data_IF_209470131403
#
_entry.id   IF_209470131403
#
_cell.length_a   1.000
_cell.length_b   1.000
_cell.length_c   1.000
_cell.angle_alpha   90.00
_cell.angle_beta   90.00
_cell.angle_gamma   90.00
#
_symmetry.space_group_name_H-M   'P 1'
#
loop_
_entity.id
_entity.type
_entity.pdbx_description
1 polymer ?
#
# COMPACT_ATOMS: atom_id res chain seq x y z
N UNK A 1 -59.26 -23.27 -18.28
CA UNK A 1 -59.84 -22.04 -17.22
C UNK A 1 -59.70 -22.58 -16.03
N UNK A 2 -59.22 -22.16 -14.68
CA UNK A 2 -58.78 -20.68 -14.34
C UNK A 2 -59.35 -20.57 -13.11
N UNK A 3 -57.66 -20.16 -12.79
CA UNK A 3 -57.76 -20.35 -11.13
C UNK A 3 -56.21 -19.55 -10.85
N UNK A 4 -56.12 -18.39 -10.57
CA UNK A 4 -54.88 -17.54 -10.18
C UNK A 4 -54.89 -17.57 -8.46
N UNK A 5 -53.83 -18.10 -7.92
CA UNK A 5 -53.37 -17.80 -6.65
C UNK A 5 -52.27 -16.84 -6.23
N UNK A 6 -52.24 -16.28 -5.69
CA UNK A 6 -51.06 -14.92 -5.72
C UNK A 6 -49.95 -15.36 -4.51
N UNK A 7 -49.25 -14.36 -4.25
CA UNK A 7 -47.84 -14.43 -3.64
C UNK A 7 -48.31 -14.48 -2.02
N UNK A 8 -47.30 -14.69 -1.27
CA UNK A 8 -46.77 -14.13 -0.25
C UNK A 8 -45.85 -14.30 0.76
N UNK A 9 -44.68 -13.51 1.24
CA UNK A 9 -43.71 -13.68 2.02
C UNK A 9 -43.46 -14.62 2.77
N UNK A 10 -41.99 -15.25 3.28
CA UNK A 10 -40.93 -14.44 3.79
C UNK A 10 -39.34 -15.84 3.58
N UNK A 11 -38.44 -15.74 3.90
CA UNK A 11 -37.76 -14.47 4.08
C UNK A 11 -35.83 -14.37 3.72
N UNK A 12 -35.36 -13.60 3.71
CA UNK A 12 -34.09 -13.12 3.10
C UNK A 12 -33.12 -13.48 4.09
N UNK A 13 -32.15 -13.95 3.52
CA UNK A 13 -30.64 -13.36 4.49
C UNK A 13 -29.40 -14.32 3.17
N UNK A 14 -28.90 -13.42 2.94
CA UNK A 14 -27.27 -13.41 2.49
C UNK A 14 -26.63 -12.51 2.62
N UNK A 15 -25.64 -11.95 3.52
CA UNK A 15 -25.43 -10.28 3.62
C UNK A 15 -24.93 -9.79 2.36
N UNK A 16 -24.96 -8.94 1.70
CA UNK A 16 -24.36 -7.88 0.94
C UNK A 16 -23.86 -6.83 1.76
N UNK A 17 -22.51 -7.19 2.46
CA UNK A 17 -22.09 -6.02 3.12
C UNK A 17 -21.72 -4.92 2.64
N UNK A 18 -22.79 -3.98 1.86
CA UNK A 18 -22.20 -2.41 1.61
C UNK A 18 -21.69 -1.66 2.50
N UNK A 19 -20.82 -1.86 3.45
CA UNK A 19 -20.08 -0.75 4.08
C UNK A 19 -19.04 -0.15 2.57
N UNK A 20 -19.43 1.45 3.21
CA UNK A 20 -18.68 2.22 2.56
C UNK A 20 -17.53 2.52 2.56
N UNK A 21 -16.66 1.72 1.72
CA UNK A 21 -15.29 1.69 1.84
C UNK A 21 -14.63 3.23 1.21
N UNK A 22 -14.80 3.90 2.19
CA UNK A 22 -14.08 5.15 2.43
C UNK A 22 -12.80 5.23 1.62
N UNK A 23 -12.80 6.06 0.51
CA UNK A 23 -12.42 6.11 -0.36
C UNK A 23 -10.51 6.29 -0.42
N UNK A 24 -10.24 6.24 1.05
CA UNK A 24 -9.07 6.33 1.50
C UNK A 24 -8.82 4.57 1.27
N UNK A 25 -9.43 3.74 1.26
CA UNK A 25 -9.45 2.24 2.18
C UNK A 25 -8.78 1.23 0.54
N UNK A 26 -9.42 1.51 -0.34
CA UNK A 26 -9.40 1.11 -1.90
C UNK A 26 -8.52 0.63 -2.10
N UNK A 27 -8.27 -0.49 -2.44
CA UNK A 27 -6.91 -1.76 -2.85
C UNK A 27 -6.10 -2.19 -1.47
N UNK A 28 -6.91 -2.15 0.12
CA UNK A 28 -5.81 -2.47 1.50
C UNK A 28 -5.27 -3.71 1.47
N UNK A 29 -3.84 -3.97 1.78
CA UNK A 29 -3.98 -5.23 1.47
C UNK A 29 -3.69 -6.30 0.45
N UNK A 30 -4.70 -5.73 -0.86
CA UNK A 30 -4.74 -6.42 -1.68
C UNK A 30 -3.37 -6.10 -3.15
N UNK A 31 -2.40 -4.80 -2.37
CA UNK A 31 -1.42 -4.84 -3.29
C UNK A 31 -0.02 -4.86 -2.78
N UNK A 32 1.36 -4.80 -3.03
CA UNK A 32 2.33 -4.66 -2.48
C UNK A 32 3.35 -5.75 -3.15
N UNK A 33 4.11 -6.49 -2.14
CA UNK A 33 5.12 -7.91 -2.64
C UNK A 33 4.95 -8.51 -1.62
N UNK A 34 5.75 -9.67 -1.25
CA UNK A 34 6.35 -10.46 -0.78
C UNK A 34 6.80 -9.66 0.72
N UNK A 35 7.09 -8.87 0.24
CA UNK A 35 8.00 -7.96 1.71
C UNK A 35 7.38 -7.01 2.49
N UNK A 36 5.99 -6.05 1.67
CA UNK A 36 5.30 -5.33 2.12
C UNK A 36 3.84 -5.44 1.75
N UNK A 37 3.07 -5.19 2.48
CA UNK A 37 1.90 -4.91 1.44
C UNK A 37 1.62 -2.99 1.75
N UNK A 38 1.13 -2.58 0.21
CA UNK A 38 1.00 -1.47 -0.03
C UNK A 38 0.43 -1.07 -1.70
N UNK A 39 0.11 0.24 -1.36
CA UNK A 39 -0.70 0.84 -2.51
C UNK A 39 -0.05 1.78 -3.47
N UNK A 40 1.57 1.51 -2.89
CA UNK A 40 2.48 2.16 -3.81
C UNK A 40 3.40 1.78 -4.33
N UNK A 41 4.15 1.90 -5.34
CA UNK A 41 5.65 1.76 -6.32
C UNK A 41 6.22 2.85 -5.57
N UNK A 42 7.97 2.67 -5.43
CA UNK A 42 8.86 3.46 -5.01
C UNK A 42 9.50 3.70 -6.52
N UNK A 43 10.24 5.11 -6.77
CA UNK A 43 11.22 5.31 -7.96
C UNK A 43 12.42 5.24 -7.16
N UNK A 44 13.34 4.48 -7.76
CA UNK A 44 14.97 4.37 -7.29
C UNK A 44 15.44 5.76 -7.57
N UNK A 45 16.00 5.79 -6.34
CA UNK A 45 17.27 7.32 -6.77
C UNK A 45 18.15 6.70 -7.43
N UNK A 46 18.41 5.87 -7.34
CA UNK A 46 19.43 5.65 -7.65
C UNK A 46 19.44 5.54 -10.05
N UNK A 47 19.03 4.88 -10.48
CA UNK A 47 18.50 4.17 -11.74
C UNK A 47 17.49 4.35 -12.17
N UNK A 48 16.21 5.63 -11.30
CA UNK A 48 15.38 6.35 -11.85
C UNK A 48 13.69 4.97 -12.56
N UNK A 49 14.30 4.00 -12.07
CA UNK A 49 13.49 2.74 -12.54
C UNK A 49 12.18 2.53 -11.44
N UNK A 50 11.01 2.11 -11.57
CA UNK A 50 10.12 1.81 -10.33
C UNK A 50 9.83 0.59 -9.85
N UNK A 51 9.99 0.26 -8.60
CA UNK A 51 10.13 -0.94 -8.06
C UNK A 51 8.73 -1.38 -7.15
N UNK A 52 8.26 -2.58 -7.07
CA UNK A 52 7.19 -2.41 -6.08
C UNK A 52 7.98 -2.21 -4.36
N UNK A 53 9.22 -2.67 -4.17
CA UNK A 53 9.91 -1.70 -2.61
C UNK A 53 11.45 -2.10 -2.90
N UNK A 54 12.29 -1.71 -1.81
CA UNK A 54 14.02 -1.54 -2.26
C UNK A 54 14.22 -2.87 -2.24
N UNK A 55 13.54 -3.99 -1.72
CA UNK A 55 14.28 -5.15 -1.63
C UNK A 55 14.16 -5.66 -3.35
N UNK A 56 12.62 -5.87 -3.59
CA UNK A 56 13.11 -6.16 -5.20
C UNK A 56 13.75 -5.53 -5.90
N UNK A 57 13.95 -4.26 -5.51
CA UNK A 57 14.99 -3.47 -6.45
C UNK A 57 16.53 -4.03 -6.21
N UNK A 58 16.89 -4.24 -4.96
CA UNK A 58 18.40 -5.24 -4.71
C UNK A 58 18.21 -6.10 -5.07
N UNK A 59 17.10 -7.09 -5.13
CA UNK A 59 17.35 -8.52 -5.65
C UNK A 59 17.19 -8.34 -7.36
N UNK A 60 16.62 -7.60 -7.98
CA UNK A 60 16.89 -7.32 -9.47
C UNK A 60 18.12 -6.79 -9.96
N UNK A 61 18.89 -5.94 -8.89
CA UNK A 61 20.24 -5.56 -9.32
C UNK A 61 21.58 -6.36 -9.17
N UNK A 62 21.25 -7.24 -8.27
CA UNK A 62 21.79 -8.31 -7.63
C UNK A 62 22.90 -9.09 -8.66
N UNK A 63 21.77 -9.29 -9.89
CA UNK A 63 22.70 -10.16 -10.91
C UNK A 63 23.46 -9.08 -12.26
N UNK A 64 23.04 -7.95 -11.75
CA UNK A 64 23.83 -6.99 -12.85
C UNK A 64 25.02 -5.65 -12.02
N UNK A 65 23.84 -4.70 -12.30
CA UNK A 65 25.18 -3.47 -11.78
C UNK A 65 24.25 -3.29 -10.18
N UNK A 66 25.33 -3.82 -8.99
CA UNK A 66 24.99 -4.00 -7.87
C UNK A 66 25.24 -2.54 -7.01
N UNK A 67 23.99 -1.63 -6.89
CA UNK A 67 23.59 -0.89 -6.68
C UNK A 67 22.53 -0.96 -5.37
N UNK A 68 22.27 -0.28 -4.60
CA UNK A 68 20.84 -0.32 -3.08
C UNK A 68 20.56 0.90 -2.96
N UNK A 69 19.14 1.04 -2.74
CA UNK A 69 18.59 2.11 -2.30
C UNK A 69 18.50 2.70 -0.47
N UNK A 70 18.95 4.17 -0.46
CA UNK A 70 18.74 4.25 0.60
C UNK A 70 17.31 4.64 0.77
N UNK A 71 16.52 4.54 2.09
CA UNK A 71 15.30 4.72 2.01
C UNK A 71 15.21 6.09 2.43
N UNK A 72 15.90 6.72 2.99
CA UNK A 72 15.93 7.94 2.89
C UNK A 72 15.83 9.35 1.54
N UNK A 73 15.99 8.12 0.91
CA UNK A 73 16.91 9.07 -0.51
C UNK A 73 15.20 9.67 -1.55
N UNK A 74 14.35 8.69 -1.16
CA UNK A 74 13.13 8.19 -2.47
C UNK A 74 12.31 9.66 -1.86
N UNK A 75 12.44 10.23 -3.27
CA UNK A 75 11.67 11.48 -3.11
C UNK A 75 10.24 11.13 -3.78
N UNK A 76 10.01 9.86 -4.66
CA UNK A 76 9.02 9.98 -4.91
C UNK A 76 8.48 8.49 -5.16
N UNK A 77 7.04 8.44 -5.54
CA UNK A 77 6.21 6.99 -5.77
C UNK A 77 5.08 7.27 -6.70
N UNK A 78 4.86 6.30 -7.03
CA UNK A 78 3.55 5.80 -8.18
C UNK A 78 2.76 5.08 -7.64
N UNK A 79 1.68 5.35 -7.31
CA UNK A 79 0.20 4.85 -6.92
C UNK A 79 -0.06 3.56 -7.90
N UNK A 80 -0.47 2.62 -7.72
CA UNK A 80 -0.56 1.16 -7.63
C UNK A 80 -1.87 0.95 -8.59
N UNK A 81 -3.23 2.14 -8.17
CA UNK A 81 -4.26 1.85 -8.53
C UNK A 81 -4.65 3.10 -9.75
N UNK A 82 -3.77 4.03 -9.75
CA UNK A 82 -3.80 4.99 -10.64
C UNK A 82 -3.07 5.57 -11.62
N UNK A 83 -1.76 4.87 -11.61
CA UNK A 83 -0.58 5.24 -12.27
C UNK A 83 -0.22 6.50 -11.76
N UNK A 84 -0.67 7.19 -10.86
CA UNK A 84 0.18 8.46 -10.64
C UNK A 84 1.62 8.29 -9.86
N UNK A 85 2.27 8.84 -10.45
CA UNK A 85 3.80 9.51 -10.06
C UNK A 85 3.63 10.32 -9.47
N UNK A 86 4.16 11.15 -8.12
CA UNK A 86 3.95 12.13 -7.11
C UNK A 86 5.30 12.33 -6.18
N UNK A 87 5.46 13.46 -5.70
CA UNK A 87 5.99 13.16 -4.38
C UNK A 87 5.56 12.44 -3.06
N UNK A 88 6.46 11.54 -2.33
CA UNK A 88 6.83 11.27 -1.28
C UNK A 88 5.27 12.09 -0.34
N UNK A 89 4.00 11.15 -0.29
CA UNK A 89 3.13 11.81 1.11
C UNK A 89 2.02 10.45 1.40
N UNK A 90 1.63 10.19 2.34
CA UNK A 90 0.65 9.46 2.37
C UNK A 90 -0.47 8.94 1.59
N UNK A 91 -1.10 10.04 1.00
CA UNK A 91 -2.18 9.88 0.46
C UNK A 91 -2.24 10.45 -1.31
N UNK A 92 -2.70 9.31 -2.38
CA UNK A 92 -2.75 9.68 -3.37
C UNK A 92 -3.06 11.28 -4.01
N UNK A 93 -2.24 12.04 -4.79
CA UNK A 93 -2.93 12.98 -5.47
C UNK A 93 -3.70 12.97 -6.07
N UNK A 94 -4.07 12.10 -7.09
CA UNK A 94 -4.93 11.99 -8.16
C UNK A 94 -6.21 11.42 -7.57
N UNK A 95 -6.39 10.31 -7.21
CA UNK A 95 -7.51 9.58 -6.30
C UNK A 95 -8.19 9.28 -5.59
N UNK A 96 -6.94 10.18 -4.27
CA UNK A 96 -7.40 10.00 -2.71
C UNK A 96 -7.44 9.20 -1.75
N UNK A 97 -6.70 7.85 -2.30
CA UNK A 97 -6.37 6.04 -1.81
C UNK A 97 -5.54 6.85 -0.76
N UNK A 98 -5.46 5.76 0.27
CA UNK A 98 -3.99 5.87 1.25
C UNK A 98 -3.46 5.22 0.21
N UNK A 99 -1.92 5.31 0.93
CA UNK A 99 -1.32 4.47 -0.15
C UNK A 99 -0.21 3.76 0.85
N UNK A 100 -0.40 3.27 2.72
CA UNK A 100 -0.03 2.53 3.36
C UNK A 100 -0.71 2.87 5.09
N UNK A 101 -1.27 2.06 5.32
CA UNK A 101 -2.00 1.92 6.59
C UNK A 101 -1.45 2.86 7.48
N UNK A 102 -0.32 1.81 7.89
CA UNK A 102 1.41 2.91 8.59
C UNK A 102 2.24 3.64 7.35
N UNK A 103 2.59 4.74 7.67
CA UNK A 103 3.48 5.82 6.85
C UNK A 103 4.43 6.48 8.05
N UNK A 104 5.68 6.52 7.43
CA UNK A 104 6.62 6.95 8.11
C UNK A 104 7.73 7.62 7.62
N UNK A 105 7.29 9.23 6.89
CA UNK A 105 7.72 9.91 6.75
C UNK A 105 9.36 10.16 6.70
N UNK A 106 10.03 10.70 7.50
CA UNK A 106 11.41 10.37 8.01
C UNK A 106 12.05 8.93 7.07
N UNK A 107 11.69 7.60 7.45
CA UNK A 107 11.83 6.65 6.31
C UNK A 107 11.32 5.98 4.88
N UNK A 108 10.46 7.09 4.97
CA UNK A 108 9.63 6.84 3.43
C UNK A 108 9.06 5.42 3.19
N UNK A 109 8.28 5.35 4.18
CA UNK A 109 8.08 3.71 4.14
C UNK A 109 6.52 3.80 4.42
N UNK A 110 6.15 2.91 4.03
CA UNK A 110 4.55 2.73 3.50
C UNK A 110 4.07 0.59 4.24
N UNK A 111 3.27 0.81 5.07
CA UNK A 111 2.79 -1.03 4.78
C UNK A 111 1.17 -1.03 5.37
N UNK A 112 0.78 -1.59 4.82
CA UNK A 112 -1.01 -1.98 4.83
C UNK A 112 -0.80 -2.84 6.45
N UNK A 113 -0.29 -3.93 6.56
CA UNK A 113 0.30 -4.74 7.82
C UNK A 113 0.48 -4.46 9.21
N UNK A 114 -0.48 -3.75 9.45
CA UNK A 114 0.04 -2.57 10.49
C UNK A 114 -0.16 -3.68 11.92
N UNK A 115 -0.56 -5.25 11.72
CA UNK A 115 -0.75 -6.37 12.81
C UNK A 115 0.62 -7.00 12.74
N UNK A 116 1.46 -6.59 12.18
CA UNK A 116 2.74 -7.24 12.55
C UNK A 116 3.98 -5.82 13.20
N UNK A 117 3.34 -4.84 12.59
CA UNK A 117 4.07 -3.35 12.72
C UNK A 117 4.00 -2.97 14.12
N UNK A 118 3.68 -3.57 15.58
CA UNK A 118 3.17 -3.15 16.59
C UNK A 118 4.86 -3.28 17.37
N UNK A 119 5.78 -4.23 16.79
CA UNK A 119 7.27 -4.11 17.44
C UNK A 119 8.16 -3.36 16.82
N UNK A 120 8.08 -2.95 15.60
CA UNK A 120 9.57 -2.58 14.85
C UNK A 120 9.23 -0.72 15.55
N UNK A 121 8.53 -0.12 15.73
CA UNK A 121 8.99 1.53 15.50
C UNK A 121 9.34 2.01 16.70
N UNK A 122 9.62 1.44 17.91
CA UNK A 122 10.30 1.39 18.98
C UNK A 122 11.93 1.50 18.96
N UNK A 123 12.12 0.64 17.88
CA UNK A 123 13.75 0.89 17.07
C UNK A 123 14.06 1.73 16.61
N UNK A 124 13.25 2.27 15.70
CA UNK A 124 13.93 3.51 14.51
C UNK A 124 14.31 4.51 15.61
N UNK A 125 13.63 4.68 16.90
CA UNK A 125 14.03 6.05 17.84
C UNK A 125 15.26 5.83 18.66
N UNK A 126 15.57 4.74 18.53
CA UNK A 126 17.03 4.45 18.97
C UNK A 126 18.73 4.67 18.82
N UNK A 127 18.37 4.85 17.52
CA UNK A 127 19.60 4.62 16.28
C UNK A 127 19.51 5.97 15.64
N UNK A 128 18.93 7.18 15.88
CA UNK A 128 18.81 8.52 15.85
C UNK A 128 19.69 9.34 16.09
N UNK A 129 20.14 8.67 17.31
CA UNK A 129 20.87 9.44 18.79
C UNK A 129 22.25 8.81 19.40
N UNK A 130 23.11 8.10 18.88
CA UNK A 130 24.21 7.53 19.77
C UNK A 130 25.41 7.13 18.08
N UNK A 131 26.54 7.74 19.13
CA UNK A 131 27.53 7.82 18.22
C UNK A 131 27.80 8.33 16.63
#
# INVERSE_FOLDING_TARGET
>A
MGGTHFADDDLAHEATGDGDVGRRDVGKMEHGCEHYRRRCKIVAPCCKEVFPCRHCHNDATALGDRHNICRQDVEKVVCVLCDTEQPVSQVCVRCGVNMGEYFCDVCKFYDDDVCLNFVFCVYVLSVVRIS
#
